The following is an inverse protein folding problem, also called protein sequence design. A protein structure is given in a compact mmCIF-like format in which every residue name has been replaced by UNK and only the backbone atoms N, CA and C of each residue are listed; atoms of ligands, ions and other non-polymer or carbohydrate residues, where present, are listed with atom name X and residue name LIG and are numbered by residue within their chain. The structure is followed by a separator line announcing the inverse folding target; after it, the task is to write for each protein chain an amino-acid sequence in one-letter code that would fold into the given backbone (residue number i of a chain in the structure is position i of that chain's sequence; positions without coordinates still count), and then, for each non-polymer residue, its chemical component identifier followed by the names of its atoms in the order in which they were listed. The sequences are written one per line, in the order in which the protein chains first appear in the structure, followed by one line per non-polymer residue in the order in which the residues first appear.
data_IF_270863818318
#
_entry.id   IF_270863818318
#
_cell.length_a   1.000
_cell.length_b   1.000
_cell.length_c   1.000
_cell.angle_alpha   90.00
_cell.angle_beta   90.00
_cell.angle_gamma   90.00
#
_symmetry.space_group_name_H-M   'P 1'
#
loop_
_entity.id
_entity.type
_entity.pdbx_description
1 polymer ?
#
# COMPACT_ATOMS: atom_id res chain seq x y z
N UNK A 1 13.98 1.65 -11.68
CA UNK A 1 13.06 1.21 -10.74
C UNK A 1 12.27 2.19 -9.52
N UNK A 2 11.29 2.26 -8.85
CA UNK A 2 11.13 3.66 -8.02
C UNK A 2 12.41 3.67 -6.92
N UNK A 3 12.82 2.33 -6.64
CA UNK A 3 13.94 2.73 -5.65
C UNK A 3 15.23 3.94 -6.47
N UNK A 4 15.27 3.61 -7.71
CA UNK A 4 16.86 4.34 -7.93
C UNK A 4 15.72 5.45 -8.33
N UNK A 5 14.64 5.64 -8.53
CA UNK A 5 14.69 7.20 -8.40
C UNK A 5 14.07 8.00 -7.10
N UNK A 6 13.77 7.34 -6.36
CA UNK A 6 14.07 8.27 -4.81
C UNK A 6 15.45 7.30 -3.78
N UNK A 7 16.12 7.53 -4.37
CA UNK A 7 17.78 7.49 -4.47
C UNK A 7 18.17 8.86 -4.89
N UNK A 8 17.97 8.90 -6.29
CA UNK A 8 18.23 10.35 -6.76
C UNK A 8 17.74 11.28 -6.20
N UNK A 9 16.23 11.48 -6.12
CA UNK A 9 15.35 12.47 -5.44
C UNK A 9 14.51 11.86 -4.31
N UNK A 10 14.77 11.81 -2.86
CA UNK A 10 14.33 11.16 -2.07
C UNK A 10 13.26 11.98 -1.44
N UNK A 11 12.71 13.09 -1.38
CA UNK A 11 12.04 14.27 -0.90
C UNK A 11 10.81 14.36 -2.05
N UNK A 12 10.92 13.67 -3.20
CA UNK A 12 9.72 13.59 -4.03
C UNK A 12 8.55 12.46 -3.92
N UNK A 13 7.91 12.97 -3.24
CA UNK A 13 6.31 12.18 -2.49
C UNK A 13 5.96 11.46 -3.66
N UNK A 14 5.93 11.54 -5.49
CA UNK A 14 5.87 11.20 -5.83
C UNK A 14 6.03 9.60 -6.40
N UNK A 15 7.18 9.90 -6.05
CA UNK A 15 7.76 8.23 -6.18
C UNK A 15 7.24 7.29 -5.73
N UNK A 16 7.23 7.41 -4.17
CA UNK A 16 6.65 6.91 -3.20
C UNK A 16 4.90 7.00 -3.42
N UNK A 17 4.23 7.41 -3.96
CA UNK A 17 3.09 7.88 -4.67
C UNK A 17 2.89 6.94 -5.54
N UNK A 18 3.52 6.59 -6.56
CA UNK A 18 3.62 5.74 -7.77
C UNK A 18 3.72 4.89 -7.46
N UNK A 19 4.90 4.03 -7.11
CA UNK A 19 5.21 3.08 -6.20
C UNK A 19 4.13 2.37 -5.81
N UNK A 20 3.81 2.99 -4.55
CA UNK A 20 2.52 2.24 -3.71
C UNK A 20 1.77 1.92 -4.72
N UNK A 21 1.06 2.17 -6.18
CA UNK A 21 0.23 1.75 -6.87
C UNK A 21 0.87 0.46 -7.61
N UNK A 22 1.79 0.48 -7.75
CA UNK A 22 2.38 -0.82 -8.44
C UNK A 22 2.40 -2.09 -7.17
N UNK A 23 2.68 -2.03 -5.68
CA UNK A 23 2.62 -2.61 -5.06
C UNK A 23 1.38 -2.99 -5.03
N UNK A 24 0.13 -2.30 -5.13
CA UNK A 24 -1.19 -2.50 -4.90
C UNK A 24 -1.24 -3.47 -5.60
N UNK A 25 -1.12 -3.14 -7.01
CA UNK A 25 -1.70 -3.87 -8.37
C UNK A 25 -0.95 -5.48 -8.02
N UNK A 26 0.05 -5.53 -7.09
CA UNK A 26 0.51 -7.10 -6.66
C UNK A 26 -0.15 -7.43 -5.15
N UNK A 27 -0.89 -7.01 -5.11
CA UNK A 27 -1.86 -7.01 -3.87
C UNK A 27 -0.98 -6.85 -2.45
N UNK A 28 0.17 -6.61 -2.43
CA UNK A 28 1.43 -5.93 -1.48
C UNK A 28 1.33 -5.30 -0.80
N UNK A 29 -0.47 -4.95 0.22
CA UNK A 29 -0.82 -4.17 0.67
C UNK A 29 0.21 -3.61 1.98
N UNK A 30 1.24 -3.90 2.72
CA UNK A 30 2.06 -3.82 3.41
C UNK A 30 2.52 -2.72 3.18
N UNK A 31 3.40 -3.12 1.70
CA UNK A 31 4.44 -2.23 1.26
C UNK A 31 3.67 -0.78 0.54
N UNK A 32 2.43 -0.76 0.48
CA UNK A 32 1.13 0.13 -0.19
C UNK A 32 1.62 1.38 1.45
N UNK A 33 0.86 0.39 2.50
CA UNK A 33 0.87 1.34 3.56
C UNK A 33 2.05 2.20 3.64
N UNK A 34 3.14 1.39 3.68
CA UNK A 34 4.56 2.35 4.06
C UNK A 34 4.71 3.09 3.02
N UNK A 35 4.86 3.40 1.92
CA UNK A 35 5.36 4.00 0.65
C UNK A 35 4.06 5.53 0.95
N UNK A 36 3.00 5.19 1.31
CA UNK A 36 1.63 6.21 1.25
C UNK A 36 1.91 6.78 2.40
N UNK A 37 2.28 6.02 3.41
CA UNK A 37 2.93 6.73 4.79
C UNK A 37 3.61 7.69 4.53
N UNK A 38 4.92 7.26 3.94
CA UNK A 38 5.74 8.07 3.29
C UNK A 38 6.11 9.04 2.60
N UNK A 39 4.75 9.06 1.43
CA UNK A 39 4.42 10.49 0.78
C UNK A 39 3.45 11.21 1.69
N UNK A 40 2.30 10.91 2.29
CA UNK A 40 1.74 11.76 3.66
C UNK A 40 2.88 12.74 4.06
N UNK A 41 3.48 12.08 4.34
CA UNK A 41 4.52 12.31 5.74
C UNK A 41 5.47 14.15 5.08
N UNK A 42 6.01 13.20 3.34
CA UNK A 42 6.87 14.43 2.56
C UNK A 42 5.62 15.57 2.28
N UNK A 43 4.46 15.25 1.92
CA UNK A 43 3.48 16.23 1.21
C UNK A 43 1.88 15.73 1.73
N UNK A 44 1.47 16.13 3.23
CA UNK A 44 0.46 16.27 3.67
C UNK A 44 -1.39 16.57 2.72
N UNK A 45 -0.75 17.51 1.90
CA UNK A 45 -1.64 18.16 1.02
C UNK A 45 -2.15 17.52 -0.18
N UNK A 46 -1.32 16.02 -0.35
CA UNK A 46 -1.28 15.45 -1.74
C UNK A 46 -2.42 14.36 -1.49
N UNK A 47 -3.45 14.52 -1.17
CA UNK A 47 -5.31 14.02 -1.41
C UNK A 47 -4.60 12.48 -2.01
N UNK A 48 -4.24 12.42 -3.03
CA UNK A 48 -3.99 10.67 -3.40
C UNK A 48 -2.93 10.01 -3.04
N UNK A 49 -2.39 10.24 -1.48
CA UNK A 49 -1.56 9.17 -0.92
C UNK A 49 -3.10 9.14 -0.02
N UNK A 50 -3.47 9.69 0.82
CA UNK A 50 -4.42 9.36 1.86
C UNK A 50 -5.61 8.22 1.05
N UNK A 51 -5.87 8.22 -0.35
CA UNK A 51 -6.77 7.41 -1.06
C UNK A 51 -6.25 6.26 -1.42
N UNK A 52 -4.94 5.90 -1.74
CA UNK A 52 -4.18 4.88 -2.02
C UNK A 52 -4.44 4.05 -0.45
N UNK A 53 -3.68 5.13 0.46
CA UNK A 53 -3.83 4.41 2.15
C UNK A 53 -5.31 3.96 2.48
N UNK A 54 -6.37 4.52 1.85
CA UNK A 54 -7.53 3.80 2.24
C UNK A 54 -7.91 2.80 1.40
N UNK A 55 -7.44 2.59 -0.04
CA UNK A 55 -7.64 1.51 -0.75
C UNK A 55 -6.77 0.27 0.04
N UNK A 56 -6.19 0.62 0.14
CA UNK A 56 -4.76 -0.44 0.95
C UNK A 56 -5.31 -1.05 2.16
N UNK A 57 -6.07 -0.31 3.00
CA UNK A 57 -6.84 -1.07 4.30
C UNK A 57 -7.71 -1.69 3.84
N UNK A 58 -8.77 -1.20 3.04
CA UNK A 58 -10.19 -1.90 2.31
C UNK A 58 -9.93 -2.83 1.80
N UNK A 59 -8.87 -3.27 1.24
CA UNK A 59 -8.67 -4.63 0.66
C UNK A 59 -8.03 -5.54 1.16
N UNK A 60 -6.86 -5.27 1.83
CA UNK A 60 -5.76 -6.06 2.72
C UNK A 60 -6.41 -6.57 3.92
N UNK A 61 -7.45 -5.53 4.46
CA UNK A 61 -8.86 -5.93 5.49
C UNK A 61 -9.61 -7.36 5.16
N UNK A 62 -9.99 -6.95 4.32
CA UNK A 62 -10.61 -7.59 3.19
C UNK A 62 -9.99 -9.18 3.15
N UNK A 63 -9.11 -8.87 2.46
CA UNK A 63 -7.80 -10.65 2.66
C UNK A 63 -7.53 -11.02 3.03
N UNK A 64 -6.99 -10.36 4.89
CA UNK A 64 -6.68 -11.20 5.86
C UNK A 64 -8.20 -11.78 6.39
N UNK A 65 -9.47 -11.50 6.32
CA UNK A 65 -11.00 -12.04 6.43
C UNK A 65 -11.45 -13.28 5.64
N UNK A 66 -10.73 -13.12 4.76
CA UNK A 66 -11.07 -14.40 3.37
C UNK A 66 -10.24 -15.30 3.91
N UNK A 67 -9.28 -15.36 4.61
CA UNK A 67 -7.86 -15.60 4.72
C UNK A 67 -8.12 -16.79 6.36
N UNK A 68 -9.16 -15.90 7.01
CA UNK A 68 -8.98 -16.52 8.57
C UNK A 68 -10.05 -17.24 8.29
N UNK A 69 -11.57 -16.71 7.07
CA UNK A 69 -12.46 -17.82 6.74
C UNK A 69 -12.09 -19.59 6.54
N UNK A 70 -11.12 -18.99 4.82
CA UNK A 70 -10.77 -20.14 4.22
C UNK A 70 -10.19 -21.35 5.17
N UNK A 71 -8.97 -21.10 6.30
CA UNK A 71 -8.47 -21.79 7.16
C UNK A 71 -9.19 -22.04 8.26
N UNK A 72 -10.68 -21.36 8.79
CA UNK A 72 -11.54 -21.83 9.35
C UNK A 72 -12.62 -23.13 8.86
N UNK A 73 -12.69 -22.77 7.95
CA UNK A 73 -13.40 -24.17 6.58
C UNK A 73 -12.20 -25.25 6.71
N UNK A 74 -11.51 -24.86 6.53
CA UNK A 74 -10.03 -25.96 6.26
C UNK A 74 -9.75 -26.80 7.64
N UNK A 75 -10.09 -26.13 8.56
CA UNK A 75 -10.09 -27.10 9.69
C UNK A 75 -11.21 -27.72 10.26
N UNK A 76 -12.33 -27.23 9.72
CA UNK A 76 -13.52 -27.83 9.88
C UNK A 76 -14.11 -29.06 8.79
N UNK A 77 -13.57 -29.41 8.39
CA UNK A 77 -13.27 -30.56 7.08
C UNK A 77 -12.33 -31.38 6.67
#
# INVERSE_FOLDING_TARGET
MFSEAIHCNPKDHRFFGNGSYCYWCLELYPSVLSDTQKSIQLTPDWTKGYFRKGSALIEGQCLSSLLSMWTLLCVCL
#
